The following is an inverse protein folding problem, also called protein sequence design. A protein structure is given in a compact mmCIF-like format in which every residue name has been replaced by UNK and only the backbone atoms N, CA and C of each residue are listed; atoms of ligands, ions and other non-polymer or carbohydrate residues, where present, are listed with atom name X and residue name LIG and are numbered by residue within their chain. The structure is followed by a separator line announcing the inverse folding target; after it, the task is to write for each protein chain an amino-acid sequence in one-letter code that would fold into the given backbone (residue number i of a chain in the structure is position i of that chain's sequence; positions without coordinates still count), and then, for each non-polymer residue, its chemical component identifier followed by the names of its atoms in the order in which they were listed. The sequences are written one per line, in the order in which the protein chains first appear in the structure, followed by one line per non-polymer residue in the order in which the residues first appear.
data_IF_438878619330
#
_entry.id   IF_438878619330
#
_cell.length_a   1.000
_cell.length_b   1.000
_cell.length_c   1.000
_cell.angle_alpha   90.00
_cell.angle_beta   90.00
_cell.angle_gamma   90.00
#
_symmetry.space_group_name_H-M   'P 1'
#
loop_
_entity.id
_entity.type
_entity.pdbx_description
1 polymer ?
#
# COMPACT_ATOMS: atom_id res chain seq x y z
N UNK A 1 1.59 -55.36 -48.48
CA UNK A 1 0.63 -54.81 -48.33
C UNK A 1 0.68 -53.60 -47.21
N UNK A 2 0.25 -52.65 -46.98
CA UNK A 2 0.96 -51.62 -46.06
C UNK A 2 -0.05 -51.46 -44.86
N UNK A 3 0.26 -51.43 -43.93
CA UNK A 3 -0.27 -50.94 -42.34
C UNK A 3 -0.35 -49.56 -42.11
N UNK A 4 -1.18 -48.88 -42.25
CA UNK A 4 -1.41 -47.25 -42.06
C UNK A 4 -1.48 -47.29 -40.59
N UNK A 5 -1.02 -46.04 -40.13
CA UNK A 5 -0.58 -45.21 -39.10
C UNK A 5 -2.18 -44.97 -38.22
N UNK A 6 -2.21 -45.18 -37.34
CA UNK A 6 -3.21 -44.06 -36.21
C UNK A 6 -2.80 -43.25 -35.23
N UNK A 7 -2.94 -42.37 -36.08
CA UNK A 7 -2.01 -41.14 -34.46
C UNK A 7 -3.88 -41.22 -33.15
N UNK A 8 -2.99 -41.53 -31.89
CA UNK A 8 -3.97 -41.44 -31.31
C UNK A 8 -4.46 -40.26 -30.77
N UNK A 9 -5.72 -40.18 -30.85
CA UNK A 9 -7.04 -38.93 -30.05
C UNK A 9 -6.81 -38.94 -28.28
N UNK A 10 -6.07 -37.90 -28.32
CA UNK A 10 -6.57 -37.57 -27.19
C UNK A 10 -7.30 -36.51 -26.83
N UNK A 11 -8.31 -36.75 -26.55
CA UNK A 11 -9.47 -35.62 -25.85
C UNK A 11 -9.24 -35.34 -24.87
N UNK A 12 -8.31 -33.99 -24.89
CA UNK A 12 -8.55 -33.41 -23.50
C UNK A 12 -10.18 -32.27 -23.01
N UNK A 13 -11.19 -33.03 -21.62
CA UNK A 13 -12.18 -32.70 -21.62
C UNK A 13 -11.96 -31.32 -20.47
N UNK A 14 -11.77 -30.17 -21.17
CA UNK A 14 -11.82 -29.09 -20.22
C UNK A 14 -13.46 -28.67 -19.51
N UNK A 15 -13.23 -28.74 -18.37
CA UNK A 15 -14.73 -28.41 -17.33
C UNK A 15 -14.39 -27.15 -17.19
N UNK A 16 -15.08 -26.45 -18.03
CA UNK A 16 -15.09 -25.20 -17.21
C UNK A 16 -16.03 -25.04 -15.61
N UNK A 17 -15.51 -24.35 -14.73
CA UNK A 17 -16.38 -23.67 -13.62
C UNK A 17 -16.21 -22.38 -13.29
N UNK A 18 -17.35 -21.80 -13.51
CA UNK A 18 -17.50 -20.49 -13.41
C UNK A 18 -17.47 -20.05 -11.71
N UNK A 19 -16.80 -18.74 -11.21
CA UNK A 19 -16.78 -18.14 -10.33
C UNK A 19 -16.48 -16.39 -10.85
N UNK A 20 -17.73 -16.15 -10.76
CA UNK A 20 -18.35 -14.60 -10.83
C UNK A 20 -17.43 -13.91 -9.74
N UNK A 21 -16.14 -13.65 -10.03
CA UNK A 21 -15.19 -12.54 -9.17
C UNK A 21 -15.63 -11.26 -9.81
N UNK A 22 -16.72 -10.25 -9.69
CA UNK A 22 -16.92 -8.90 -10.06
C UNK A 22 -15.49 -7.74 -9.67
N UNK A 23 -14.65 -8.29 -10.49
CA UNK A 23 -13.37 -7.31 -10.48
C UNK A 23 -14.18 -6.29 -12.19
N UNK A 24 -13.93 -5.42 -10.86
CA UNK A 24 -14.30 -3.70 -12.25
C UNK A 24 -13.58 -3.97 -13.24
N UNK A 25 -13.62 -4.28 -14.01
CA UNK A 25 -12.16 -3.85 -15.10
C UNK A 25 -12.93 -3.17 -15.69
N UNK A 26 -11.73 -1.61 -14.88
CA UNK A 26 -11.27 -0.44 -15.84
C UNK A 26 -10.46 -0.43 -16.82
N UNK A 27 -11.20 -0.50 -18.12
CA UNK A 27 -10.88 -0.54 -19.32
C UNK A 27 -9.21 0.83 -19.12
N UNK A 28 -8.37 -0.32 -19.29
CA UNK A 28 -6.79 0.60 -19.71
C UNK A 28 -7.04 1.10 -20.70
N UNK A 29 -7.48 2.58 -21.01
CA UNK A 29 -7.44 3.32 -22.69
C UNK A 29 -5.71 3.32 -22.45
N UNK A 30 -5.26 2.92 -23.65
CA UNK A 30 -3.83 3.42 -24.13
C UNK A 30 -3.60 5.14 -23.99
N UNK A 31 -2.51 4.93 -23.21
CA UNK A 31 -2.30 6.33 -21.85
C UNK A 31 -0.87 7.33 -23.27
N UNK A 32 -1.89 8.13 -23.74
CA UNK A 32 -1.50 9.43 -24.66
C UNK A 32 0.41 8.87 -24.02
N UNK A 33 1.11 9.23 -25.54
CA UNK A 33 2.24 9.42 -25.27
C UNK A 33 3.07 9.67 -23.52
N UNK A 34 3.10 8.90 -22.43
CA UNK A 34 3.57 9.16 -21.65
C UNK A 34 4.79 9.47 -21.80
N UNK A 35 5.66 10.65 -20.55
CA UNK A 35 7.10 11.13 -20.28
C UNK A 35 7.22 9.60 -19.58
N UNK A 36 8.80 9.43 -20.51
CA UNK A 36 9.55 8.38 -20.01
C UNK A 36 9.48 8.02 -18.19
N UNK A 37 9.82 9.15 -17.40
CA UNK A 37 9.72 8.88 -16.30
C UNK A 37 8.51 8.79 -15.55
N UNK A 38 7.61 8.90 -16.25
CA UNK A 38 6.26 8.41 -15.23
C UNK A 38 6.15 6.97 -16.36
N UNK A 39 6.48 6.45 -17.36
CA UNK A 39 6.43 5.18 -17.58
C UNK A 39 7.52 4.39 -16.67
N UNK A 40 8.15 4.91 -15.91
CA UNK A 40 8.80 3.97 -15.03
C UNK A 40 8.80 4.04 -13.99
N UNK A 41 8.35 4.75 -13.49
CA UNK A 41 7.48 5.17 -12.35
C UNK A 41 6.54 4.03 -11.95
N UNK A 42 5.40 4.12 -13.38
CA UNK A 42 4.10 3.35 -12.83
C UNK A 42 4.49 2.11 -13.25
N UNK A 43 5.22 1.65 -14.00
CA UNK A 43 6.10 0.08 -13.87
C UNK A 43 6.50 -0.24 -12.47
N UNK A 44 7.36 0.38 -11.79
CA UNK A 44 8.00 0.14 -10.60
C UNK A 44 6.42 0.08 -9.38
N UNK A 45 5.73 0.84 -9.70
CA UNK A 45 4.82 0.70 -9.00
C UNK A 45 3.69 -0.42 -8.76
N UNK A 46 4.17 -0.74 -10.21
CA UNK A 46 3.52 -2.34 -10.46
C UNK A 46 4.18 -2.99 -9.80
N UNK A 47 5.44 -3.29 -9.90
CA UNK A 47 6.26 -4.50 -9.92
C UNK A 47 6.09 -4.57 -8.26
N UNK A 48 6.27 -3.33 -7.65
CA UNK A 48 6.23 -3.12 -6.20
C UNK A 48 5.08 -3.79 -5.54
N UNK A 49 3.53 -3.70 -6.02
CA UNK A 49 1.95 -4.46 -5.61
C UNK A 49 2.36 -5.72 -5.94
N UNK A 50 2.65 -6.33 -7.17
CA UNK A 50 3.40 -7.69 -7.29
C UNK A 50 3.94 -8.34 -6.41
N UNK A 51 5.31 -7.45 -5.99
CA UNK A 51 6.18 -7.80 -5.04
C UNK A 51 5.97 -8.62 -3.54
N UNK A 52 4.85 -7.45 -3.12
CA UNK A 52 4.18 -7.18 -1.70
C UNK A 52 3.11 -8.22 -1.92
N UNK A 53 2.20 -8.42 -3.41
CA UNK A 53 1.29 -9.67 -3.16
C UNK A 53 2.34 -10.94 -2.97
N UNK A 54 2.84 -11.19 -3.68
CA UNK A 54 3.59 -12.73 -3.33
C UNK A 54 4.57 -12.25 -2.25
N UNK A 55 5.25 -11.52 -1.31
CA UNK A 55 5.74 -11.54 0.02
C UNK A 55 4.41 -12.07 1.06
N UNK A 56 3.26 -11.13 0.43
CA UNK A 56 1.81 -12.09 1.95
C UNK A 56 1.48 -12.99 1.63
N UNK A 57 1.23 -13.85 0.45
CA UNK A 57 1.11 -15.00 0.27
C UNK A 57 2.29 -16.15 0.71
N UNK A 58 3.61 -15.89 0.53
CA UNK A 58 4.89 -16.77 1.12
C UNK A 58 4.89 -16.39 2.51
N UNK A 59 4.23 -15.19 3.13
CA UNK A 59 4.49 -14.92 4.91
C UNK A 59 3.10 -15.92 5.12
N UNK A 60 2.16 -16.48 4.47
CA UNK A 60 1.28 -16.69 4.76
C UNK A 60 1.47 -18.29 4.99
N UNK A 61 1.89 -18.73 3.88
CA UNK A 61 2.35 -20.04 3.53
C UNK A 61 3.37 -20.07 4.82
N UNK A 62 4.27 -19.82 5.20
CA UNK A 62 5.51 -19.45 5.99
C UNK A 62 4.88 -19.93 7.26
N UNK A 63 3.95 -19.44 7.87
CA UNK A 63 3.44 -19.49 9.14
C UNK A 63 2.51 -20.88 9.15
N UNK A 64 2.32 -21.57 8.52
CA UNK A 64 0.99 -22.54 7.86
C UNK A 64 2.24 -23.98 8.69
N UNK A 65 3.13 -23.64 7.76
CA UNK A 65 4.23 -24.84 7.98
C UNK A 65 5.41 -24.24 9.37
N UNK A 66 5.15 -23.06 9.59
CA UNK A 66 6.14 -23.07 11.13
C UNK A 66 5.35 -23.42 11.71
N UNK A 67 3.78 -23.23 12.08
CA UNK A 67 3.06 -23.87 12.91
C UNK A 67 2.70 -25.77 13.13
N UNK A 68 2.92 -25.94 11.32
CA UNK A 68 2.97 -27.06 11.83
C UNK A 68 4.58 -27.93 12.26
N UNK A 69 5.75 -26.90 12.38
CA UNK A 69 6.97 -27.79 12.95
C UNK A 69 6.86 -27.36 14.14
N UNK A 70 5.58 -26.90 14.89
CA UNK A 70 5.83 -26.65 15.75
C UNK A 70 4.82 -26.97 16.76
N UNK A 71 3.64 -27.87 15.55
CA UNK A 71 2.74 -28.87 16.38
C UNK A 71 1.99 -27.16 17.10
N UNK A 72 1.62 -26.17 16.57
CA UNK A 72 0.91 -25.78 17.14
C UNK A 72 -0.82 -25.44 15.92
N UNK A 73 -1.46 -24.37 16.15
CA UNK A 73 -2.78 -24.32 15.21
C UNK A 73 -2.00 -23.21 14.30
N UNK A 74 -2.48 -22.93 13.31
CA UNK A 74 -1.89 -22.01 12.32
C UNK A 74 -2.95 -20.43 12.22
N UNK A 75 -4.16 -21.10 13.06
CA UNK A 75 -4.76 -19.63 13.30
C UNK A 75 -4.82 -18.70 14.57
N UNK A 76 -4.43 -19.66 15.75
CA UNK A 76 -4.16 -19.30 16.99
C UNK A 76 -2.84 -18.61 16.92
N UNK A 77 -1.40 -19.30 16.17
CA UNK A 77 -0.31 -18.54 15.87
C UNK A 77 -0.45 -16.73 16.38
N UNK A 78 0.56 -16.70 17.57
CA UNK A 78 0.39 -15.24 17.72
C UNK A 78 1.98 -14.74 16.82
N UNK A 79 2.33 -13.70 16.69
CA UNK A 79 3.64 -13.13 15.93
C UNK A 79 4.47 -13.48 17.40
N UNK A 80 4.62 -13.54 18.58
CA UNK A 80 5.12 -13.63 19.63
C UNK A 80 5.53 -15.16 19.57
N UNK A 81 4.60 -16.12 19.04
CA UNK A 81 5.18 -17.41 19.05
C UNK A 81 5.96 -17.57 18.04
N UNK A 82 5.58 -16.86 17.17
CA UNK A 82 6.62 -17.21 15.83
C UNK A 82 7.80 -16.32 16.25
N UNK A 83 8.30 -15.31 16.92
CA UNK A 83 9.28 -14.82 17.27
C UNK A 83 10.08 -15.66 17.80
N UNK A 84 9.77 -16.76 19.12
CA UNK A 84 9.86 -17.37 19.70
C UNK A 84 10.27 -19.17 19.27
N UNK A 85 9.45 -18.89 17.67
CA UNK A 85 9.89 -20.35 17.19
C UNK A 85 11.01 -20.05 16.57
N UNK A 86 11.32 -18.80 15.68
CA UNK A 86 12.47 -18.39 14.98
C UNK A 86 13.62 -18.68 15.77
N UNK A 87 13.61 -18.23 16.91
CA UNK A 87 14.83 -17.87 17.91
C UNK A 87 14.92 -19.18 18.47
N UNK A 88 14.46 -20.13 18.55
CA UNK A 88 14.69 -21.76 18.98
C UNK A 88 15.05 -22.56 17.38
N UNK A 89 14.52 -22.30 16.57
CA UNK A 89 14.99 -22.73 15.10
C UNK A 89 16.18 -22.29 14.44
N UNK A 90 16.73 -21.44 14.40
CA UNK A 90 17.92 -20.25 14.00
C UNK A 90 18.17 -19.65 15.07
N UNK A 91 18.59 -20.49 15.94
CA UNK A 91 19.86 -19.45 17.04
C UNK A 91 20.94 -18.58 16.89
N UNK A 92 20.96 -17.23 16.95
CA UNK A 92 22.14 -16.27 16.14
C UNK A 92 22.88 -15.80 17.38
N UNK A 93 23.79 -15.86 17.73
CA UNK A 93 24.66 -15.00 18.62
C UNK A 93 24.82 -13.49 18.43
N UNK A 94 24.27 -12.88 17.25
CA UNK A 94 24.76 -11.45 17.36
C UNK A 94 24.02 -10.97 18.39
N UNK A 95 24.85 -9.56 18.58
CA UNK A 95 24.70 -8.57 19.58
C UNK A 95 23.63 -7.81 18.73
N UNK A 96 23.82 -6.90 17.70
CA UNK A 96 22.51 -6.16 17.00
C UNK A 96 21.37 -7.37 16.82
N UNK A 97 20.13 -7.12 17.10
CA UNK A 97 19.06 -7.45 17.03
C UNK A 97 18.28 -7.32 16.10
N UNK A 98 18.80 -5.98 14.96
CA UNK A 98 18.10 -6.15 13.88
C UNK A 98 18.68 -6.79 12.66
N UNK A 99 19.88 -7.84 12.78
CA UNK A 99 20.64 -8.47 12.39
C UNK A 99 20.52 -10.27 12.60
N UNK A 100 19.11 -10.13 13.28
CA UNK A 100 19.10 -11.28 14.05
C UNK A 100 17.64 -12.21 12.64
N UNK A 101 17.82 -13.68 12.77
CA UNK A 101 16.58 -13.78 11.84
C UNK A 101 15.17 -13.30 12.46
N UNK A 102 14.51 -12.76 11.86
CA UNK A 102 13.13 -12.00 11.95
C UNK A 102 12.36 -12.48 10.65
N UNK A 103 10.81 -13.39 11.06
CA UNK A 103 9.69 -13.84 10.25
C UNK A 103 8.16 -12.21 10.76
N UNK A 104 8.40 -11.70 9.58
CA UNK A 104 7.40 -10.32 10.36
C UNK A 104 6.25 -10.49 8.74
N UNK A 105 4.94 -10.06 8.96
CA UNK A 105 4.10 -9.07 8.16
C UNK A 105 5.17 -8.37 6.84
N UNK A 106 5.06 -8.86 5.83
CA UNK A 106 6.10 -7.47 4.28
C UNK A 106 5.33 -6.59 4.67
N UNK A 107 4.73 -5.77 5.62
CA UNK A 107 4.13 -4.60 5.32
C UNK A 107 4.86 -3.63 6.89
N UNK A 108 5.97 -4.48 7.62
CA UNK A 108 6.37 -4.18 8.48
C UNK A 108 7.84 -3.89 8.38
N UNK A 109 8.60 -4.98 7.11
CA UNK A 109 9.62 -5.43 6.88
C UNK A 109 10.15 -4.41 6.03
N UNK A 110 9.38 -4.53 4.81
CA UNK A 110 9.34 -3.43 3.22
C UNK A 110 9.09 -2.26 3.63
N UNK A 111 10.34 -2.03 2.62
CA UNK A 111 10.10 -0.37 2.73
C UNK A 111 9.01 0.33 1.67
N UNK A 112 8.23 1.16 2.49
CA UNK A 112 6.69 1.77 2.06
C UNK A 112 7.27 2.87 0.93
N UNK A 113 6.35 2.19 -0.35
CA UNK A 113 6.57 2.72 -1.62
C UNK A 113 5.81 4.13 -1.33
N UNK A 114 6.00 5.17 -1.79
CA UNK A 114 5.43 6.27 -2.05
C UNK A 114 4.39 6.10 -3.12
N UNK A 115 3.53 5.73 -2.91
CA UNK A 115 2.49 5.92 -4.98
C UNK A 115 1.64 7.29 -4.82
N UNK A 116 2.39 7.86 -5.98
CA UNK A 116 1.36 8.98 -6.60
C UNK A 116 0.38 8.71 -7.46
N UNK A 117 -0.57 9.43 -6.99
CA UNK A 117 -2.35 9.69 -8.00
C UNK A 117 -1.72 10.38 -9.23
N UNK A 118 -2.13 9.60 -10.65
CA UNK A 118 -1.98 10.67 -12.17
C UNK A 118 -3.41 10.21 -12.67
N UNK A 119 -4.00 11.18 -13.39
CA UNK A 119 -4.80 10.86 -13.95
C UNK A 119 -4.85 9.76 -15.03
N UNK A 120 -6.09 9.62 -16.15
CA UNK A 120 -5.84 8.95 -17.45
C UNK A 120 -4.61 9.82 -18.50
N UNK A 121 -4.31 10.85 -17.85
CA UNK A 121 -3.65 11.74 -19.08
C UNK A 121 -2.20 12.17 -18.57
N UNK A 122 -1.83 11.23 -17.63
CA UNK A 122 -0.64 11.37 -16.43
C UNK A 122 -0.66 12.77 -15.82
N UNK A 123 -1.29 13.46 -15.68
CA UNK A 123 -1.50 14.39 -14.82
C UNK A 123 -1.65 14.05 -13.23
N UNK A 124 -0.50 14.94 -12.55
CA UNK A 124 -0.41 14.38 -10.68
C UNK A 124 -2.04 15.31 -10.48
N UNK A 125 -2.80 13.89 -9.80
CA UNK A 125 -4.25 14.77 -8.91
C UNK A 125 -3.52 15.92 -7.49
N UNK A 126 -2.26 15.55 -6.81
CA UNK A 126 -2.45 16.81 -5.74
C UNK A 126 -1.55 17.75 -6.94
N UNK A 127 -2.34 19.23 -6.87
CA UNK A 127 -1.74 20.30 -7.27
C UNK A 127 -0.42 20.92 -6.94
N UNK A 128 -0.01 19.96 -5.44
CA UNK A 128 1.43 20.36 -4.57
C UNK A 128 2.31 18.99 -5.12
N UNK A 129 1.80 18.37 -6.11
CA UNK A 129 3.29 17.49 -7.09
C UNK A 129 4.45 18.33 -7.28
N UNK A 130 4.69 19.19 -7.81
CA UNK A 130 5.51 19.96 -8.48
C UNK A 130 6.52 20.40 -7.32
N UNK A 131 6.06 20.35 -5.98
CA UNK A 131 6.71 20.89 -4.87
C UNK A 131 7.72 19.71 -4.59
N UNK A 132 7.66 18.50 -4.87
CA UNK A 132 8.53 17.86 -4.68
C UNK A 132 7.96 16.67 -3.31
N UNK A 133 7.56 17.80 -2.19
CA UNK A 133 6.71 17.33 -1.21
C UNK A 133 5.89 17.62 -0.82
N UNK A 134 4.58 17.14 -1.62
CA UNK A 134 3.56 17.20 -1.41
C UNK A 134 2.67 17.28 -0.13
N UNK A 135 3.18 16.47 1.00
CA UNK A 135 2.37 15.81 1.92
C UNK A 135 2.87 17.48 2.79
N UNK A 136 4.27 17.93 2.75
CA UNK A 136 4.38 18.59 3.58
C UNK A 136 3.98 20.30 3.52
N UNK A 137 3.89 20.39 2.36
CA UNK A 137 3.31 21.64 1.75
C UNK A 137 2.10 21.58 2.03
N UNK A 138 1.13 20.75 1.79
CA UNK A 138 -0.75 20.46 2.38
C UNK A 138 -0.44 20.68 3.79
N UNK A 139 0.61 20.28 4.64
CA UNK A 139 0.28 20.16 6.07
C UNK A 139 0.45 21.98 6.72
N UNK A 140 1.22 22.69 5.62
CA UNK A 140 1.59 23.83 6.14
C UNK A 140 0.67 25.40 5.38
N UNK A 141 -0.41 24.39 4.15
CA UNK A 141 -0.75 25.31 4.07
C UNK A 141 -2.45 25.43 4.79
N UNK A 142 -2.39 24.09 5.63
CA UNK A 142 -3.52 23.84 6.35
C UNK A 142 -3.26 24.11 7.45
N UNK A 143 -1.97 24.79 8.10
CA UNK A 143 -1.64 25.55 9.04
C UNK A 143 -2.12 26.83 9.23
N UNK A 144 -1.85 27.09 8.20
CA UNK A 144 -2.11 28.70 7.93
C UNK A 144 -3.19 29.07 7.49
N UNK A 145 -4.21 28.15 6.93
CA UNK A 145 -5.55 28.28 7.12
C UNK A 145 -5.96 28.67 8.11
N UNK A 146 -5.23 27.73 9.56
CA UNK A 146 -6.45 27.38 10.31
C UNK A 146 -6.11 28.83 11.33
N UNK A 147 -4.54 28.79 11.18
CA UNK A 147 -4.32 30.17 12.15
C UNK A 147 -4.86 31.28 11.66
N UNK A 148 -4.71 31.57 10.52
CA UNK A 148 -5.50 32.59 9.83
C UNK A 148 -7.32 32.49 10.31
N UNK A 149 -8.06 31.58 10.04
CA UNK A 149 -9.25 31.64 10.49
C UNK A 149 -9.53 32.07 12.34
N UNK A 150 -8.28 31.44 12.99
CA UNK A 150 -8.33 32.12 14.27
C UNK A 150 -8.19 32.96 14.60
N UNK A 151 -7.29 33.81 13.79
CA UNK A 151 -7.02 35.04 14.08
C UNK A 151 -8.28 36.12 13.56
N UNK A 152 -8.45 35.59 12.52
CA UNK A 152 -9.85 36.18 12.24
C UNK A 152 -11.02 36.77 12.98
N UNK A 153 -11.05 35.36 13.07
CA UNK A 153 -12.21 35.35 14.45
C UNK A 153 -12.08 36.03 15.39
N UNK A 154 -10.61 36.05 16.26
CA UNK A 154 -10.52 37.07 17.31
C UNK A 154 -10.72 38.91 16.89
N UNK A 155 -9.95 39.24 15.86
CA UNK A 155 -9.87 40.05 15.67
C UNK A 155 -11.37 40.60 15.44
N UNK A 156 -12.36 40.02 14.76
CA UNK A 156 -14.22 40.19 14.29
C UNK A 156 -14.39 40.49 15.91
N UNK A 157 -14.56 39.48 16.97
CA UNK A 157 -14.44 39.94 18.11
C UNK A 157 -14.28 40.86 19.16
N UNK A 158 -12.69 41.49 19.18
CA UNK A 158 -12.26 42.45 19.67
C UNK A 158 -12.62 43.97 19.25
N UNK A 159 -12.96 43.76 17.66
CA UNK A 159 -14.00 45.13 17.22
C UNK A 159 -15.04 45.28 17.48
N UNK A 160 -15.69 44.17 17.38
CA UNK A 160 -17.32 43.96 18.07
C UNK A 160 -17.15 44.52 19.61
N UNK A 161 -16.25 44.27 20.59
CA UNK A 161 -16.32 44.73 21.80
C UNK A 161 -15.77 46.24 22.35
N UNK A 162 -15.01 46.81 21.33
CA UNK A 162 -14.76 48.56 21.25
C UNK A 162 -15.94 49.24 21.43
N UNK A 163 -17.13 48.52 20.15
CA UNK A 163 -18.47 49.35 19.76
C UNK A 163 -19.18 49.32 20.69
N UNK A 164 -19.31 48.41 22.10
CA UNK A 164 -20.57 48.46 22.71
C UNK A 164 -20.04 49.48 23.83
N UNK A 165 -18.45 49.96 24.21
CA UNK A 165 -18.52 50.82 25.06
C UNK A 165 -18.64 52.34 24.75
N UNK A 166 -18.66 52.51 23.35
CA UNK A 166 -18.83 53.77 22.97
C UNK A 166 -20.76 54.44 22.67
N UNK A 167 -21.14 53.31 22.31
CA UNK A 167 -22.39 53.64 22.47
C UNK A 167 -23.46 53.70 24.20
N UNK A 168 -22.90 53.33 25.20
CA UNK A 168 -23.08 53.45 26.54
C UNK A 168 -22.44 54.80 27.36
N UNK A 169 -21.85 55.60 26.55
CA UNK A 169 -21.28 56.97 26.85
C UNK A 169 -21.70 57.74 26.51
N UNK A 170 -23.12 57.54 25.66
CA UNK A 170 -23.92 58.90 25.01
C UNK A 170 -25.23 59.07 25.86
#
# INVERSE_FOLDING_TARGET
MFRTLLPSVRAARLLSTESVASSSFTEEKPLKKIGRALETYIKLSREHVSMMARERADFELGRRHLANMMNMDPHTMTQEDIDTAISYLFPSGLFDLKARPVMRPPDEIMPKFHRFEFDEEGRPKDSRFFTLRPAFYKLLSDIGIKTRTVTSFYNDHLSAGSKGTEIQSM
#
